data_IF_371998259625
#
_entry.id   IF_371998259625
#
_cell.length_a   1.000
_cell.length_b   1.000
_cell.length_c   1.000
_cell.angle_alpha   90.00
_cell.angle_beta   90.00
_cell.angle_gamma   90.00
#
_symmetry.space_group_name_H-M   'P 1'
#
loop_
_entity.id
_entity.type
_entity.pdbx_description
1 polymer ?
#
# COMPACT_ATOMS: atom_id res chain seq x y z
N UNK A 1 -26.97 41.91 78.02
CA UNK A 1 -25.53 42.53 77.27
C UNK A 1 -25.23 40.71 76.73
N UNK A 2 -25.91 40.44 75.39
CA UNK A 2 -25.20 39.62 75.08
C UNK A 2 -24.11 39.42 74.04
N UNK A 3 -23.20 39.21 74.06
CA UNK A 3 -22.57 38.74 72.95
C UNK A 3 -22.33 37.87 71.93
N UNK A 4 -22.69 38.63 70.46
CA UNK A 4 -22.26 37.90 69.11
C UNK A 4 -20.90 37.84 68.81
N UNK A 5 -20.65 36.03 68.51
CA UNK A 5 -19.28 35.20 68.58
C UNK A 5 -20.15 35.29 66.60
N UNK A 6 -19.01 35.64 65.87
CA UNK A 6 -18.90 35.72 64.63
C UNK A 6 -18.48 34.66 64.47
N UNK A 7 -18.29 33.00 63.61
CA UNK A 7 -17.39 32.30 63.69
C UNK A 7 -17.13 32.57 61.73
N UNK A 8 -15.91 32.61 61.36
CA UNK A 8 -15.10 32.78 60.03
C UNK A 8 -14.69 31.32 59.55
N UNK A 9 -15.83 30.93 58.93
CA UNK A 9 -15.42 29.66 57.97
C UNK A 9 -14.87 29.40 57.08
N UNK A 10 -13.47 29.36 57.04
CA UNK A 10 -12.71 29.28 56.00
C UNK A 10 -12.43 28.44 55.53
N UNK A 11 -13.23 28.48 54.15
CA UNK A 11 -13.40 27.46 53.32
C UNK A 11 -12.14 27.39 52.22
N UNK A 12 -11.21 26.22 52.81
CA UNK A 12 -9.85 25.85 51.94
C UNK A 12 -10.56 25.08 50.82
N UNK A 13 -10.84 26.04 49.78
CA UNK A 13 -10.96 25.43 48.02
C UNK A 13 -9.34 24.61 47.41
N UNK A 14 -9.68 23.39 47.97
CA UNK A 14 -8.94 22.61 46.97
C UNK A 14 -8.95 22.59 45.46
N UNK A 15 -7.92 23.34 45.07
CA UNK A 15 -7.88 22.85 43.49
C UNK A 15 -6.83 22.12 43.65
N UNK A 16 -8.09 21.10 42.88
CA UNK A 16 -7.19 20.06 41.97
C UNK A 16 -7.14 20.11 40.53
N UNK A 17 -5.64 20.34 40.49
CA UNK A 17 -5.06 20.47 39.11
C UNK A 17 -5.03 19.49 38.71
N UNK A 18 -6.00 18.89 37.83
CA UNK A 18 -6.47 17.73 37.11
C UNK A 18 -4.52 18.22 35.65
N UNK A 19 -4.14 17.71 36.57
CA UNK A 19 -2.81 17.66 35.45
C UNK A 19 -2.73 16.54 34.48
N UNK A 20 -3.34 16.98 33.38
CA UNK A 20 -3.84 16.55 32.27
C UNK A 20 -2.17 16.26 31.22
N UNK A 21 -1.82 15.12 32.05
CA UNK A 21 -0.71 14.64 31.57
C UNK A 21 -1.11 14.18 30.04
N UNK A 22 -0.98 14.51 28.94
CA UNK A 22 -0.86 13.70 27.50
C UNK A 22 -0.12 12.15 27.58
N UNK A 23 -1.18 11.51 27.89
CA UNK A 23 -0.16 9.80 27.85
C UNK A 23 0.03 9.87 26.38
N UNK A 24 1.43 9.46 26.62
CA UNK A 24 2.19 9.62 25.20
C UNK A 24 1.94 8.10 24.79
N UNK A 25 0.87 8.36 23.68
CA UNK A 25 0.94 6.83 22.96
C UNK A 25 2.01 6.18 22.20
N UNK A 26 2.38 5.28 22.08
CA UNK A 26 3.45 4.10 21.39
C UNK A 26 3.31 2.88 21.04
N UNK A 27 3.33 2.71 20.20
CA UNK A 27 4.05 1.07 18.89
C UNK A 27 4.33 0.40 19.93
N UNK A 28 4.51 -0.47 19.69
CA UNK A 28 5.74 -1.65 20.38
C UNK A 28 5.28 -2.85 19.17
N UNK A 29 6.48 -3.47 18.50
CA UNK A 29 6.37 -4.49 17.24
C UNK A 29 7.29 -5.53 17.96
N UNK A 30 6.84 -6.91 18.52
CA UNK A 30 8.15 -7.92 18.17
C UNK A 30 7.72 -8.82 17.35
N UNK A 31 8.59 -9.54 16.87
CA UNK A 31 8.61 -10.31 15.88
C UNK A 31 9.36 -10.96 15.36
N UNK A 32 9.30 -12.22 14.78
CA UNK A 32 10.30 -13.51 14.45
C UNK A 32 10.05 -13.48 13.10
N UNK A 33 11.41 -13.84 12.17
CA UNK A 33 11.67 -13.57 11.08
C UNK A 33 12.15 -15.53 11.04
N UNK A 34 11.52 -16.14 10.02
CA UNK A 34 12.12 -17.81 9.84
C UNK A 34 13.82 -17.50 9.51
N UNK A 35 14.50 -16.74 9.15
CA UNK A 35 15.74 -16.62 8.64
C UNK A 35 16.53 -16.22 10.16
N UNK A 36 17.52 -16.84 10.54
CA UNK A 36 18.53 -16.45 11.62
C UNK A 36 18.74 -15.18 12.24
N UNK A 37 19.29 -14.55 10.68
CA UNK A 37 19.56 -13.13 10.61
C UNK A 37 18.73 -12.12 9.25
N UNK A 38 18.48 -11.26 9.56
CA UNK A 38 17.42 -10.28 9.07
C UNK A 38 17.63 -9.26 8.91
N UNK A 39 18.25 -8.03 8.27
CA UNK A 39 18.50 -6.15 8.52
C UNK A 39 16.99 -6.18 7.81
N UNK A 40 16.35 -5.73 8.96
CA UNK A 40 14.56 -5.46 8.52
C UNK A 40 14.54 -3.74 8.67
N UNK A 41 14.05 -3.08 7.39
CA UNK A 41 13.89 -1.76 7.33
C UNK A 41 12.03 -1.00 7.54
N UNK A 42 11.89 -0.36 8.18
CA UNK A 42 10.93 0.51 8.38
C UNK A 42 10.22 1.60 8.14
N UNK A 43 9.47 1.89 7.27
CA UNK A 43 9.48 2.73 6.37
C UNK A 43 8.39 3.83 6.43
N UNK A 44 8.15 5.02 6.34
CA UNK A 44 6.91 5.83 6.57
C UNK A 44 6.79 6.94 5.15
N UNK A 45 5.93 7.26 5.09
CA UNK A 45 5.66 9.11 3.96
C UNK A 45 5.68 9.76 4.83
N UNK A 46 6.67 10.70 4.39
CA UNK A 46 6.60 11.82 5.44
C UNK A 46 5.64 12.82 4.63
N UNK A 47 5.54 14.34 5.19
CA UNK A 47 4.62 15.17 4.89
C UNK A 47 5.32 16.21 4.20
N UNK A 48 6.35 15.59 3.21
CA UNK A 48 6.32 15.92 1.78
C UNK A 48 6.27 15.12 0.76
N UNK A 49 5.96 14.22 1.00
CA UNK A 49 5.27 12.86 0.58
C UNK A 49 6.52 11.86 0.20
N UNK A 50 7.69 12.24 0.78
CA UNK A 50 8.83 11.27 0.41
C UNK A 50 8.71 10.32 1.36
N UNK A 51 9.74 9.20 0.96
CA UNK A 51 9.74 7.80 2.35
C UNK A 51 10.79 8.09 2.95
N UNK A 52 10.56 8.19 4.58
CA UNK A 52 11.85 8.28 5.56
C UNK A 52 11.68 6.93 6.09
N UNK A 53 12.78 6.46 6.00
CA UNK A 53 13.16 5.35 7.18
C UNK A 53 13.35 5.43 8.43
N UNK A 54 12.29 5.18 9.36
CA UNK A 54 11.82 5.18 10.89
C UNK A 54 12.76 4.00 11.78
N UNK A 55 12.65 3.00 11.56
CA UNK A 55 13.84 1.81 11.79
C UNK A 55 14.41 1.33 11.09
N UNK A 56 15.77 0.64 11.78
CA UNK A 56 16.56 -0.12 10.93
C UNK A 56 16.81 -1.21 11.99
N UNK A 57 16.83 -2.45 11.94
CA UNK A 57 17.22 -3.54 13.11
C UNK A 57 17.61 -4.62 12.46
N UNK A 58 18.64 -5.38 12.87
CA UNK A 58 18.69 -6.77 12.47
C UNK A 58 17.99 -7.69 13.76
N UNK A 59 17.69 -8.73 13.23
CA UNK A 59 17.01 -9.28 13.75
C UNK A 59 18.16 -10.60 14.77
N UNK A 60 17.81 -10.86 15.64
CA UNK A 60 18.90 -11.99 16.40
C UNK A 60 17.92 -13.52 16.98
N UNK A 61 18.90 -14.44 15.93
CA UNK A 61 18.10 -15.76 16.49
C UNK A 61 16.70 -15.56 15.69
N UNK A 62 16.16 -14.78 14.51
CA UNK A 62 14.84 -14.22 14.12
C UNK A 62 13.98 -13.26 14.65
N UNK A 63 14.42 -13.23 15.96
CA UNK A 63 13.58 -12.19 16.93
C UNK A 63 14.30 -10.88 16.52
N UNK A 64 12.83 -9.92 16.56
CA UNK A 64 13.50 -8.03 16.80
C UNK A 64 12.19 -7.54 17.32
N UNK A 65 12.57 -6.35 17.59
CA UNK A 65 11.71 -5.46 18.02
C UNK A 65 11.90 -4.02 18.03
N UNK A 66 10.89 -3.44 17.33
CA UNK A 66 10.66 -2.20 17.28
C UNK A 66 9.85 -1.38 18.36
N UNK A 67 10.15 -0.35 18.58
CA UNK A 67 8.93 0.48 19.42
C UNK A 67 9.01 2.23 19.06
N UNK A 68 8.51 2.80 19.11
CA UNK A 68 8.05 4.46 18.83
C UNK A 68 6.87 5.11 19.37
N UNK A 69 7.26 6.41 19.67
CA UNK A 69 6.34 7.42 19.51
C UNK A 69 4.92 7.75 18.44
N UNK A 70 4.11 7.93 18.30
CA UNK A 70 2.46 7.57 17.50
C UNK A 70 1.73 8.80 17.69
N UNK A 71 1.67 9.69 17.22
CA UNK A 71 0.38 10.87 17.06
C UNK A 71 -0.98 10.56 16.37
N UNK A 72 -1.78 9.60 16.64
CA UNK A 72 -2.81 9.23 15.93
C UNK A 72 -2.04 7.59 14.81
N UNK A 73 -2.91 6.83 14.13
CA UNK A 73 -2.57 5.64 13.83
C UNK A 73 -2.19 6.34 12.32
N UNK A 74 -0.87 5.15 12.23
CA UNK A 74 -0.24 5.68 10.82
C UNK A 74 0.26 4.33 9.46
N UNK A 75 0.47 4.91 8.53
CA UNK A 75 0.62 3.47 7.63
C UNK A 75 1.93 3.46 7.56
N UNK A 76 2.91 2.73 7.78
CA UNK A 76 3.99 2.26 7.74
C UNK A 76 4.32 0.78 7.13
N UNK A 77 5.78 0.37 6.38
CA UNK A 77 6.07 -0.73 5.55
C UNK A 77 7.20 -1.13 6.05
N UNK A 78 7.28 -2.29 6.40
CA UNK A 78 8.38 -3.22 6.84
C UNK A 78 8.79 -4.00 5.60
N UNK A 79 9.99 -4.11 5.30
CA UNK A 79 10.91 -4.94 4.28
C UNK A 79 12.14 -5.51 5.01
N UNK A 80 12.61 -6.33 4.19
CA UNK A 80 13.99 -7.50 4.39
C UNK A 80 14.60 -7.23 3.36
N UNK A 81 16.03 -6.59 3.71
CA UNK A 81 17.05 -6.65 3.22
C UNK A 81 17.32 -7.99 1.99
N UNK A 82 17.31 -8.41 0.97
CA UNK A 82 17.23 -9.17 0.04
C UNK A 82 15.82 -10.15 -0.27
N UNK A 83 14.98 -9.50 0.01
CA UNK A 83 13.38 -10.40 0.32
C UNK A 83 12.69 -9.13 -0.38
N UNK A 84 11.72 -10.02 -1.85
CA UNK A 84 10.52 -9.12 -1.97
C UNK A 84 9.67 -8.60 -1.81
N UNK A 85 8.72 -7.55 -2.01
CA UNK A 85 7.79 -6.88 -1.61
C UNK A 85 7.55 -6.27 -0.24
N UNK A 86 6.91 -5.87 0.84
CA UNK A 86 6.80 -5.28 1.69
C UNK A 86 5.80 -5.35 2.24
N UNK A 87 5.83 -5.74 3.71
CA UNK A 87 4.90 -6.04 4.55
C UNK A 87 4.02 -4.28 4.93
N UNK A 88 2.38 -3.93 4.69
CA UNK A 88 1.78 -2.67 5.47
C UNK A 88 1.67 -2.61 6.86
N UNK A 89 1.87 -2.04 7.63
CA UNK A 89 1.50 -2.06 8.94
C UNK A 89 0.98 -0.83 9.14
N UNK A 90 -0.52 -1.16 9.91
CA UNK A 90 -1.59 0.48 10.36
C UNK A 90 -1.01 0.43 12.12
N UNK A 91 -0.24 1.07 12.02
CA UNK A 91 -0.09 1.73 13.37
C UNK A 91 -0.62 2.05 14.45
N UNK A 92 -0.97 1.99 15.49
CA UNK A 92 -2.10 2.34 16.53
C UNK A 92 -1.24 2.23 17.60
N UNK A 93 -1.85 2.67 18.93
CA UNK A 93 -0.91 2.94 20.31
C UNK A 93 -1.45 1.14 20.72
N UNK A 94 -0.56 0.43 20.53
CA UNK A 94 -0.41 -1.06 20.59
C UNK A 94 0.60 -1.32 20.56
N UNK A 95 0.77 -2.84 21.32
CA UNK A 95 1.56 -3.94 20.84
C UNK A 95 1.24 -4.80 19.69
N UNK A 96 2.04 -5.26 18.55
CA UNK A 96 1.80 -5.52 17.57
C UNK A 96 2.60 -6.88 17.82
N UNK A 97 2.46 -8.35 17.52
CA UNK A 97 3.17 -9.48 17.07
C UNK A 97 3.27 -9.77 15.87
N UNK A 98 4.56 -9.99 15.18
CA UNK A 98 4.48 -10.47 14.04
C UNK A 98 5.32 -11.67 13.30
N UNK A 99 5.16 -12.70 12.93
CA UNK A 99 5.46 -14.01 12.52
C UNK A 99 5.56 -13.91 11.01
N UNK A 100 7.40 -13.59 10.21
CA UNK A 100 7.19 -13.62 8.84
C UNK A 100 8.09 -15.03 8.23
N UNK A 101 7.45 -15.23 7.33
CA UNK A 101 8.05 -16.42 6.51
C UNK A 101 9.07 -15.04 4.97
N UNK A 102 10.24 -15.37 4.95
CA UNK A 102 11.30 -14.06 4.53
C UNK A 102 11.50 -14.69 3.45
N UNK A 103 10.60 -14.84 2.41
CA UNK A 103 10.18 -15.59 1.37
C UNK A 103 10.03 -14.43 -0.04
N UNK A 104 8.31 -14.26 0.00
CA UNK A 104 8.10 -12.91 -0.81
C UNK A 104 7.17 -12.39 -0.06
N UNK A 105 7.26 -11.03 0.48
CA UNK A 105 6.31 -10.30 1.46
C UNK A 105 5.68 -9.30 0.85
N UNK A 106 5.01 -9.74 -0.75
CA UNK A 106 4.15 -9.43 -1.27
C UNK A 106 2.84 -10.24 -1.53
N UNK A 107 3.36 -11.22 -1.10
CA UNK A 107 2.10 -12.63 -0.88
C UNK A 107 1.78 -12.27 0.51
N UNK A 108 0.72 -12.20 0.83
CA UNK A 108 0.05 -11.98 2.16
C UNK A 108 -0.11 -13.28 3.16
N UNK A 109 0.53 -14.58 2.63
CA UNK A 109 0.55 -15.74 3.49
C UNK A 109 1.48 -16.25 4.16
N UNK A 110 3.04 -15.30 3.70
CA UNK A 110 4.30 -15.06 4.28
C UNK A 110 4.18 -14.34 6.05
N UNK A 111 3.17 -13.37 6.32
CA UNK A 111 3.29 -12.84 7.69
C UNK A 111 1.81 -13.12 8.09
N UNK A 112 2.22 -13.32 9.42
CA UNK A 112 0.51 -12.73 10.35
C UNK A 112 1.35 -11.87 11.50
N UNK A 113 0.04 -10.71 11.45
CA UNK A 113 0.23 -9.70 11.90
C UNK A 113 -0.70 -9.54 13.08
N UNK A 114 -0.58 -9.90 14.64
CA UNK A 114 -1.46 -9.55 14.98
C UNK A 114 -1.79 -8.22 16.11
N UNK A 115 -2.63 -7.59 16.87
CA UNK A 115 -2.58 -6.22 17.56
C UNK A 115 -2.84 -4.99 16.42
N UNK A 116 -3.79 -3.93 17.13
CA UNK A 116 -4.61 -3.35 16.48
C UNK A 116 -5.51 -3.27 15.71
N UNK A 117 -6.74 -2.33 15.95
CA UNK A 117 -7.89 -2.30 15.48
C UNK A 117 -7.96 -2.31 14.21
N UNK A 118 -7.36 -1.79 13.34
CA UNK A 118 -7.25 -1.33 11.84
C UNK A 118 -6.23 -2.24 11.23
N UNK A 119 -5.14 -2.88 11.97
CA UNK A 119 -4.45 -4.16 11.56
C UNK A 119 -5.28 -5.31 11.21
N UNK A 120 -5.97 -5.93 12.57
CA UNK A 120 -7.61 -6.55 12.37
C UNK A 120 -8.39 -6.05 11.19
N UNK A 121 -8.75 -5.08 10.63
CA UNK A 121 -9.36 -4.58 9.44
C UNK A 121 -8.86 -5.58 8.26
N UNK A 122 -7.94 -5.22 8.08
CA UNK A 122 -6.37 -5.36 7.36
C UNK A 122 -6.14 -6.57 6.88
N UNK A 123 -6.06 -7.21 7.91
CA UNK A 123 -6.13 -8.85 7.80
C UNK A 123 -7.20 -9.26 7.16
N UNK A 124 -8.26 -9.18 7.72
CA UNK A 124 -9.84 -9.37 7.20
C UNK A 124 -10.11 -9.39 5.64
N UNK A 125 -9.20 -8.69 5.21
CA UNK A 125 -8.93 -8.32 3.92
C UNK A 125 -8.16 -9.21 3.31
N UNK A 126 -7.31 -9.25 3.64
CA UNK A 126 -6.00 -10.25 3.18
C UNK A 126 -6.53 -11.90 3.21
N UNK A 127 -7.40 -12.18 4.26
CA UNK A 127 -8.40 -13.43 4.06
C UNK A 127 -9.32 -13.44 3.26
N UNK A 128 -9.97 -12.41 2.62
CA UNK A 128 -10.84 -12.52 1.52
C UNK A 128 -9.69 -12.72 0.20
N UNK A 129 -8.74 -11.81 0.22
CA UNK A 129 -7.56 -11.96 -1.07
C UNK A 129 -7.15 -13.03 -1.20
N UNK A 130 -7.03 -14.16 -0.21
CA UNK A 130 -6.17 -15.72 -0.01
C UNK A 130 -7.34 -16.15 -0.69
N UNK A 131 -8.71 -16.25 -0.13
CA UNK A 131 -10.00 -17.11 -0.47
C UNK A 131 -10.49 -16.69 -2.30
N UNK A 132 -10.25 -15.45 -2.46
CA UNK A 132 -10.38 -15.20 -3.73
C UNK A 132 -9.32 -15.78 -4.55
N UNK A 133 -8.07 -15.53 -4.37
CA UNK A 133 -7.48 -16.17 -5.23
C UNK A 133 -6.39 -17.57 -4.89
N UNK A 134 -7.63 -18.46 -4.47
CA UNK A 134 -7.06 -19.66 -3.83
C UNK A 134 -6.51 -20.50 -5.26
N UNK A 135 -7.14 -20.70 -6.07
CA UNK A 135 -6.95 -21.17 -7.49
C UNK A 135 -6.33 -20.50 -8.19
N UNK A 136 -5.33 -19.60 -7.81
CA UNK A 136 -4.61 -18.67 -8.99
C UNK A 136 -3.98 -19.43 -9.69
N UNK A 137 -2.76 -20.05 -8.95
CA UNK A 137 -1.47 -20.58 -8.90
C UNK A 137 -1.94 -21.53 -10.52
N UNK A 138 -2.86 -22.52 -9.89
CA UNK A 138 -3.40 -23.41 -10.68
C UNK A 138 -3.79 -22.80 -12.23
N UNK A 139 -4.30 -21.71 -12.16
CA UNK A 139 -4.93 -21.25 -13.47
C UNK A 139 -3.63 -20.94 -14.01
N UNK A 140 -3.04 -20.08 -13.33
CA UNK A 140 -1.79 -19.85 -13.67
C UNK A 140 -0.93 -20.63 -14.83
N UNK A 141 -0.96 -21.44 -13.93
CA UNK A 141 -0.12 -23.16 -14.86
C UNK A 141 -0.32 -23.47 -15.86
N UNK A 142 -2.33 -23.62 -16.09
CA UNK A 142 -2.95 -24.00 -17.33
C UNK A 142 -2.37 -23.32 -18.19
N UNK A 143 -2.34 -21.41 -18.05
CA UNK A 143 -2.42 -20.49 -18.50
C UNK A 143 -1.42 -20.98 -19.50
N UNK A 144 -0.01 -20.69 -18.35
CA UNK A 144 1.46 -20.95 -19.51
C UNK A 144 1.30 -22.33 -20.65
N UNK A 145 0.71 -23.30 -19.62
CA UNK A 145 0.78 -24.75 -20.68
C UNK A 145 0.32 -24.09 -21.88
N UNK A 146 -1.62 -23.67 -22.20
CA UNK A 146 -2.02 -23.60 -23.34
C UNK A 146 -0.54 -22.56 -23.91
N UNK A 147 -0.15 -21.28 -23.51
CA UNK A 147 0.39 -20.33 -24.29
C UNK A 147 1.67 -21.61 -24.87
N UNK A 148 2.43 -22.08 -24.65
CA UNK A 148 3.22 -23.34 -24.79
C UNK A 148 3.09 -24.13 -25.83
N UNK A 149 1.73 -24.67 -25.69
CA UNK A 149 1.04 -25.36 -26.81
C UNK A 149 0.60 -24.54 -27.75
N UNK A 150 0.78 -23.13 -27.89
CA UNK A 150 -0.38 -22.48 -29.04
C UNK A 150 -1.73 -22.53 -28.66
N UNK A 151 -2.18 -23.15 -27.60
CA UNK A 151 -3.79 -23.22 -27.31
C UNK A 151 -4.29 -21.69 -27.02
N UNK A 152 -4.69 -20.92 -28.17
CA UNK A 152 -5.36 -19.95 -28.02
C UNK A 152 -6.59 -20.04 -27.27
N UNK A 153 -7.28 -20.87 -27.39
CA UNK A 153 -8.79 -21.29 -27.01
C UNK A 153 -8.62 -21.20 -25.09
N UNK A 154 -7.51 -22.51 -25.05
CA UNK A 154 -7.12 -22.44 -23.87
C UNK A 154 -6.66 -21.32 -22.96
N UNK A 155 -5.63 -20.39 -23.68
CA UNK A 155 -5.49 -19.59 -23.20
C UNK A 155 -6.57 -18.30 -22.86
N UNK A 156 -7.08 -18.15 -23.59
CA UNK A 156 -8.27 -17.01 -23.23
C UNK A 156 -9.23 -17.53 -22.16
N UNK A 157 -9.77 -18.89 -22.41
CA UNK A 157 -10.61 -19.36 -21.02
C UNK A 157 -9.55 -18.82 -19.41
N UNK A 158 -8.15 -19.37 -19.77
CA UNK A 158 -7.62 -19.32 -18.15
C UNK A 158 -7.56 -17.64 -17.65
N UNK A 159 -7.49 -16.65 -19.07
CA UNK A 159 -7.27 -15.25 -18.73
C UNK A 159 -8.54 -15.02 -18.51
N UNK A 160 -9.77 -15.57 -18.92
CA UNK A 160 -10.99 -14.88 -18.18
C UNK A 160 -11.39 -15.11 -16.90
N UNK A 161 -10.55 -16.23 -16.37
CA UNK A 161 -10.69 -17.07 -15.20
C UNK A 161 -10.18 -16.24 -13.73
N UNK A 162 -8.92 -15.80 -14.18
CA UNK A 162 -7.78 -14.43 -13.53
C UNK A 162 -9.10 -13.64 -13.93
N UNK A 163 -9.22 -12.87 -14.92
CA UNK A 163 -10.45 -11.72 -14.95
C UNK A 163 -11.23 -11.64 -14.01
N UNK A 164 -12.41 -12.65 -13.69
CA UNK A 164 -13.35 -13.05 -12.69
C UNK A 164 -12.74 -13.15 -11.32
N UNK A 165 -11.96 -13.47 -10.91
CA UNK A 165 -11.05 -13.31 -9.44
C UNK A 165 -11.12 -12.06 -9.25
N UNK A 166 -10.73 -11.26 -10.11
CA UNK A 166 -9.58 -9.99 -9.88
C UNK A 166 -10.98 -8.93 -10.14
N UNK A 167 -12.61 -9.50 -10.32
CA UNK A 167 -12.95 -8.35 -10.64
C UNK A 167 -13.65 -8.76 -9.43
N UNK A 168 -14.23 -10.01 -8.83
CA UNK A 168 -14.66 -10.32 -7.25
C UNK A 168 -14.00 -10.10 -5.93
N UNK A 169 -12.27 -9.37 -6.28
CA UNK A 169 -12.04 -9.24 -5.30
C UNK A 169 -12.11 -7.06 -5.25
N UNK A 170 -12.03 -6.74 -6.26
CA UNK A 170 -11.92 -5.43 -6.28
C UNK A 170 -13.46 -5.22 -5.81
N UNK A 171 -14.43 -6.17 -6.00
CA UNK A 171 -15.78 -5.68 -5.47
C UNK A 171 -15.61 -5.82 -3.73
N UNK A 172 -15.16 -6.81 -3.13
CA UNK A 172 -14.86 -7.39 -1.53
C UNK A 172 -13.89 -5.80 -1.34
N UNK A 173 -12.71 -5.56 -1.73
CA UNK A 173 -11.71 -4.53 -1.37
C UNK A 173 -12.66 -2.98 -1.72
N UNK A 174 -13.43 -2.61 -2.49
CA UNK A 174 -14.25 -1.81 -2.56
C UNK A 174 -14.97 -1.40 -1.70
N UNK A 175 -15.55 -2.65 -0.50
CA UNK A 175 -16.62 -2.44 0.13
C UNK A 175 -15.87 -2.50 1.59
N UNK A 176 -14.48 -2.57 2.19
CA UNK A 176 -13.92 -2.40 2.75
C UNK A 176 -13.05 -0.97 2.46
N UNK A 177 -12.64 -0.59 1.77
CA UNK A 177 -12.64 1.00 1.45
C UNK A 177 -13.83 1.80 1.61
N UNK A 178 -15.16 1.66 1.75
CA UNK A 178 -16.32 2.35 1.63
C UNK A 178 -16.54 2.23 3.02
N UNK A 179 -16.65 0.71 3.61
CA UNK A 179 -16.68 1.04 4.82
C UNK A 179 -15.63 2.01 5.78
N UNK A 180 -14.32 1.96 5.39
CA UNK A 180 -13.15 2.73 6.13
C UNK A 180 -12.77 3.63 5.25
N UNK A 181 -13.62 4.40 4.81
CA UNK A 181 -13.34 5.58 3.81
C UNK A 181 -12.83 6.86 4.76
N UNK A 182 -12.77 7.26 5.92
CA UNK A 182 -12.62 8.51 6.86
C UNK A 182 -11.57 7.96 7.62
N UNK A 183 -10.87 7.09 7.28
CA UNK A 183 -9.67 6.50 7.89
C UNK A 183 -8.91 5.61 7.53
N UNK A 184 -7.25 5.68 8.24
CA UNK A 184 -5.99 5.02 7.40
C UNK A 184 -6.08 3.62 6.98
N UNK A 185 -7.32 3.14 7.36
CA UNK A 185 -7.15 1.24 6.59
C UNK A 185 -7.74 1.96 5.32
N UNK A 186 -8.90 2.64 5.10
CA UNK A 186 -9.14 2.58 3.84
C UNK A 186 -7.96 3.18 2.91
N UNK A 187 -7.52 4.08 3.04
CA UNK A 187 -6.44 5.18 2.40
C UNK A 187 -5.57 3.84 2.12
N UNK A 188 -5.05 3.04 3.12
CA UNK A 188 -3.76 1.69 3.04
C UNK A 188 -4.03 0.95 1.89
N UNK A 189 -5.44 0.50 2.23
CA UNK A 189 -5.67 -0.14 1.10
C UNK A 189 -5.28 0.41 -0.68
N UNK A 190 -6.09 1.62 -0.42
CA UNK A 190 -5.65 2.27 -1.94
C UNK A 190 -4.20 2.83 -1.73
N UNK A 191 -3.62 2.88 -1.19
CA UNK A 191 -1.85 3.65 -1.58
C UNK A 191 -1.11 2.05 -1.75
N UNK A 192 -1.37 0.71 -1.36
CA UNK A 192 -0.70 -0.60 -1.33
C UNK A 192 -0.65 -0.43 -3.09
N UNK A 193 -1.83 -0.12 -3.44
CA UNK A 193 -1.91 -0.90 -4.71
C UNK A 193 -2.01 0.22 -5.97
N UNK A 194 -1.82 1.57 -5.63
CA UNK A 194 -1.96 2.72 -6.49
C UNK A 194 -1.48 2.37 -8.39
N UNK A 195 0.13 1.69 -7.50
CA UNK A 195 0.78 2.17 -8.53
C UNK A 195 0.41 1.14 -10.20
N UNK A 196 0.03 -0.02 -9.07
CA UNK A 196 -0.73 -1.44 -10.66
C UNK A 196 -1.77 -1.26 -10.97
N UNK A 197 -2.48 -0.42 -10.79
CA UNK A 197 -4.17 -0.20 -10.78
C UNK A 197 -3.82 0.54 -12.23
N UNK A 198 -4.95 0.65 -13.14
CA UNK A 198 -5.17 1.36 -14.13
C UNK A 198 -5.86 2.50 -13.76
N UNK A 199 -6.27 3.26 -14.54
CA UNK A 199 -6.86 4.43 -14.76
C UNK A 199 -8.72 3.96 -14.14
N UNK A 200 -9.13 3.23 -14.44
CA UNK A 200 -10.45 3.07 -13.95
C UNK A 200 -10.39 2.59 -12.71
N UNK A 201 -9.77 1.65 -12.61
CA UNK A 201 -10.04 0.91 -10.86
C UNK A 201 -9.16 1.68 -10.13
N UNK A 202 -8.77 2.64 -10.41
CA UNK A 202 -7.66 3.83 -9.96
C UNK A 202 -8.70 4.88 -8.69
N UNK A 203 -9.43 5.13 -10.21
CA UNK A 203 -10.86 5.99 -10.25
C UNK A 203 -11.74 5.62 -8.64
N UNK A 204 -12.38 4.67 -9.16
CA UNK A 204 -13.48 3.92 -8.39
C UNK A 204 -12.69 3.74 -6.99
N UNK A 205 -11.48 3.69 -6.64
CA UNK A 205 -10.74 3.12 -5.26
C UNK A 205 -11.16 4.49 -4.79
N UNK A 206 -10.19 5.74 -5.06
CA UNK A 206 -9.58 6.86 -5.13
C UNK A 206 -10.56 7.73 -4.76
N UNK A 207 -12.30 7.94 -5.54
CA UNK A 207 -13.36 8.78 -5.63
C UNK A 207 -13.88 8.04 -4.17
N UNK A 208 -13.78 6.87 -3.54
CA UNK A 208 -14.23 6.45 -2.18
C UNK A 208 -13.52 7.12 -0.84
N UNK A 209 -12.48 7.64 -0.88
CA UNK A 209 -11.79 7.75 0.23
C UNK A 209 -12.63 9.48 0.71
N UNK A 210 -12.73 9.69 1.59
CA UNK A 210 -13.32 11.42 2.01
C UNK A 210 -11.97 12.07 1.63
N UNK A 211 -12.28 13.81 1.54
CA UNK A 211 -11.21 14.11 1.76
C UNK A 211 -10.15 14.52 2.72
N UNK A 212 -10.48 14.17 3.62
CA UNK A 212 -9.68 13.91 4.50
C UNK A 212 -8.25 12.99 4.42
N UNK A 213 -9.03 11.94 3.87
CA UNK A 213 -7.63 11.05 3.69
C UNK A 213 -7.28 11.55 2.09
N UNK A 214 -7.85 11.66 0.92
CA UNK A 214 -7.19 12.62 0.05
C UNK A 214 -5.89 13.24 0.64
N UNK A 215 -6.19 14.16 1.01
CA UNK A 215 -5.41 15.38 1.62
C UNK A 215 -4.49 14.82 2.62
N UNK A 216 -3.96 13.64 2.97
CA UNK A 216 -2.99 13.22 3.69
C UNK A 216 -1.50 12.83 2.86
N UNK A 217 -0.53 13.18 3.12
CA UNK A 217 0.97 13.13 1.81
C UNK A 217 0.65 11.16 1.09
N UNK A 218 0.28 10.36 1.60
CA UNK A 218 -0.36 9.32 1.05
C UNK A 218 -1.22 9.44 0.23
N UNK A 219 -2.21 10.10 0.33
CA UNK A 219 -3.53 10.97 -0.54
C UNK A 219 -3.23 11.79 -1.55
N UNK A 220 -1.81 12.85 -1.18
CA UNK A 220 -1.92 13.10 -2.18
C UNK A 220 -0.81 12.35 -3.80
N UNK A 221 0.03 11.74 -3.13
CA UNK A 221 0.50 10.45 -3.94
C UNK A 221 -0.02 9.67 -4.90
N UNK A 222 -1.53 9.15 -4.57
CA UNK A 222 -2.59 8.98 -5.21
C UNK A 222 -2.89 9.62 -6.28
N UNK A 223 -3.75 10.86 -5.64
CA UNK A 223 -4.00 12.12 -6.76
C UNK A 223 -2.94 12.43 -8.18
N UNK A 224 -1.72 12.39 -7.37
CA UNK A 224 -0.81 12.64 -8.27
C UNK A 224 -0.65 11.54 -9.55
N UNK A 225 -0.94 10.19 -8.96
CA UNK A 225 -0.78 9.19 -10.08
C UNK A 225 -1.82 9.25 -11.10
N UNK A 226 -3.57 9.32 -10.01
CA UNK A 226 -4.44 9.49 -10.67
C UNK A 226 -4.39 10.46 -12.06
N UNK A 227 -4.07 11.87 -11.87
CA UNK A 227 -4.12 12.74 -12.44
C UNK A 227 -3.05 12.71 -13.68
N UNK A 228 -2.07 11.75 -13.29
CA UNK A 228 -1.05 11.45 -14.55
C UNK A 228 -1.69 10.29 -15.40
N UNK A 229 -2.85 9.23 -14.88
CA UNK A 229 -3.32 8.19 -15.84
C UNK A 229 -4.23 8.55 -16.36
N UNK A 230 -5.12 9.67 -15.79
CA UNK A 230 -6.03 10.65 -16.84
C UNK A 230 -5.93 11.20 -17.89
N UNK A 231 -4.01 11.91 -17.83
CA UNK A 231 -4.45 12.64 -18.78
C UNK A 231 -3.93 11.74 -20.16
N UNK A 232 -3.24 10.31 -20.03
CA UNK A 232 -3.00 8.88 -20.80
C UNK A 232 -3.82 7.92 -21.26
N UNK A 233 -5.44 8.56 -20.23
CA UNK A 233 -6.15 6.92 -20.73
C UNK A 233 -6.83 7.03 -21.63
N UNK A 234 -7.46 5.84 -22.30
CA UNK A 234 -8.26 5.66 -23.55
C UNK A 234 -9.10 6.26 -23.96
N UNK A 235 -9.07 6.95 -25.53
CA UNK A 235 -10.13 7.80 -25.64
C UNK A 235 -9.84 9.42 -25.89
N UNK A 236 -7.94 9.51 -25.09
CA UNK A 236 -7.70 10.66 -25.16
C UNK A 236 -6.91 10.91 -25.81
N UNK A 237 -6.10 12.11 -26.77
CA UNK A 237 -5.03 12.58 -27.13
C UNK A 237 -3.79 12.37 -26.54
N UNK A 238 -2.84 11.41 -26.67
CA UNK A 238 -1.73 11.11 -26.02
C UNK A 238 -0.39 12.47 -26.07
N UNK A 239 0.30 13.06 -25.02
CA UNK A 239 0.70 14.47 -24.93
C UNK A 239 1.93 13.79 -26.08
N UNK A 240 2.42 14.82 -27.00
CA UNK A 240 3.27 15.29 -27.37
C UNK A 240 4.87 14.82 -27.08
N UNK A 241 5.60 14.54 -27.65
CA UNK A 241 7.12 14.79 -27.03
C UNK A 241 8.02 14.41 -27.97
N UNK A 242 8.87 15.08 -27.60
CA UNK A 242 10.10 14.54 -28.39
C UNK A 242 11.39 13.85 -27.86
N UNK A 243 12.02 13.50 -28.91
CA UNK A 243 12.86 12.65 -28.49
C UNK A 243 13.85 12.25 -29.49
N UNK A 244 15.49 12.15 -29.19
CA UNK A 244 16.72 12.19 -29.94
C UNK A 244 16.51 10.40 -30.73
N UNK A 245 16.80 10.67 -31.75
CA UNK A 245 17.39 9.48 -32.90
C UNK A 245 19.06 9.07 -32.80
N UNK A 246 18.87 8.04 -32.86
CA UNK A 246 20.20 7.39 -33.17
C UNK A 246 21.61 8.35 -33.61
N UNK A 247 21.10 8.62 -34.89
CA UNK A 247 22.09 9.79 -35.35
C UNK A 247 22.24 11.16 -35.31
N UNK A 248 21.58 11.48 -33.90
CA UNK A 248 21.67 13.30 -33.58
C UNK A 248 20.71 13.68 -33.40
N UNK A 249 19.76 13.27 -34.47
CA UNK A 249 18.39 14.34 -35.11
C UNK A 249 17.51 14.30 -33.42
N UNK A 250 16.40 14.76 -33.91
CA UNK A 250 15.13 14.40 -33.08
C UNK A 250 14.02 14.34 -33.61
N UNK A 251 12.87 13.93 -33.17
CA UNK A 251 11.46 13.19 -33.44
C UNK A 251 10.72 13.44 -32.44
N UNK A 252 9.23 14.20 -32.99
CA UNK A 252 8.47 14.45 -32.65
C UNK A 252 7.14 13.38 -32.79
N UNK A 253 6.48 13.02 -31.83
CA UNK A 253 5.43 12.02 -31.97
C UNK A 253 4.14 12.48 -33.16
N UNK A 254 3.84 13.94 -33.29
CA UNK A 254 2.91 14.15 -33.92
C UNK A 254 3.91 14.25 -35.42
N UNK A 255 5.03 14.66 -35.40
CA UNK A 255 5.84 14.86 -37.14
C UNK A 255 5.89 13.33 -37.48
N UNK A 256 5.78 12.22 -37.13
CA UNK A 256 5.74 10.83 -37.28
C UNK A 256 3.89 11.05 -37.94
N UNK A 257 3.58 11.43 -40.05
CA UNK A 257 2.89 11.19 -40.22
C UNK A 257 2.35 9.33 -41.09
N UNK A 258 1.44 9.10 -40.15
CA UNK A 258 1.03 7.75 -40.49
C UNK A 258 -0.18 7.76 -39.51
N UNK A 259 -1.20 6.54 -40.56
CA UNK A 259 -2.63 6.38 -40.19
C UNK A 259 -2.56 5.75 -38.45
N UNK A 260 -2.23 4.89 -38.48
CA UNK A 260 -1.85 4.48 -36.85
C UNK A 260 -0.28 4.48 -36.47
N UNK A 261 -0.02 5.13 -35.18
CA UNK A 261 1.26 5.18 -34.17
C UNK A 261 1.16 3.82 -33.56
N UNK A 262 2.62 3.20 -33.27
CA UNK A 262 2.67 2.51 -32.11
C UNK A 262 3.67 2.63 -31.47
N UNK A 263 3.61 2.61 -30.17
CA UNK A 263 4.91 3.54 -29.34
C UNK A 263 5.02 2.40 -28.51
N UNK A 264 6.22 1.37 -28.74
CA UNK A 264 6.71 0.75 -27.50
C UNK A 264 7.87 1.17 -26.67
N UNK A 265 7.45 0.58 -25.45
CA UNK A 265 8.37 1.20 -24.23
C UNK A 265 9.50 0.13 -23.86
N UNK A 266 10.72 0.31 -23.97
CA UNK A 266 11.70 -0.77 -23.87
C UNK A 266 12.93 -0.33 -23.30
N UNK A 267 13.45 -1.41 -22.70
CA UNK A 267 15.28 -0.99 -22.07
C UNK A 267 16.03 -1.96 -22.38
N UNK A 268 17.20 -1.23 -22.90
CA UNK A 268 18.56 -2.82 -22.48
C UNK A 268 18.48 -3.41 -22.01
N UNK A 269 18.24 -3.09 -20.42
CA UNK A 269 18.33 -4.50 -19.37
C UNK A 269 17.56 -4.86 -19.23
N UNK A 270 15.97 -5.21 -20.08
CA UNK A 270 14.65 -6.01 -20.23
C UNK A 270 14.99 -7.08 -20.90
N UNK A 271 15.01 -7.85 -20.70
CA UNK A 271 15.11 -9.42 -21.12
C UNK A 271 13.52 -9.66 -21.70
N UNK A 272 12.81 -9.58 -21.49
CA UNK A 272 11.57 -10.11 -22.64
C UNK A 272 11.57 -8.76 -23.62
N UNK A 273 11.54 -8.06 -23.38
CA UNK A 273 11.88 -6.43 -24.41
C UNK A 273 12.70 -7.06 -25.54
N UNK A 274 13.87 -7.87 -25.07
CA UNK A 274 15.36 -7.74 -25.68
C UNK A 274 14.72 -9.54 -26.81
N UNK A 275 13.71 -10.24 -26.61
CA UNK A 275 13.06 -11.00 -27.12
C UNK A 275 12.27 -10.80 -28.41
N UNK A 276 11.51 -9.56 -28.01
CA UNK A 276 10.23 -9.37 -28.58
C UNK A 276 11.26 -8.10 -30.14
N UNK A 277 12.14 -7.33 -29.56
CA UNK A 277 12.51 -6.47 -30.45
C UNK A 277 12.87 -6.91 -32.22
N UNK A 278 13.48 -8.20 -32.38
CA UNK A 278 13.85 -8.91 -33.47
C UNK A 278 12.66 -9.06 -33.87
N UNK A 279 11.34 -8.91 -34.35
CA UNK A 279 9.87 -9.53 -34.16
C UNK A 279 9.51 -8.11 -34.35
#
# INVERSE_FOLDING_TARGET
MKKLLLLLSLSLGCFVLSSCSSEVKKYVIKGHVDKYESDLLMTMVNETGKVDTIHEVRSVNGDFEMEGVINGPKLAFLTIKGVNGRIPLLLEDTLFTLNIRAKDLADVRNYDIQGGRLQAGKNALDDVEIEVFSDRDSILACYFEAEKNHDIAGKMHERAMLDRMTIAYDKEENKFIEANKDNILGLAIVYYRYNYLNFDRLKVKFELLSDAMKNTPEGRLIQARYDKLGVVKVGRQAPDFTLPTLDGSTVTLYDVKAPVKILDFWASWCAPCRKENPN
#
